data_IF_452533085394
#
_entry.id   IF_452533085394
#
_cell.length_a   1.000
_cell.length_b   1.000
_cell.length_c   1.000
_cell.angle_alpha   90.00
_cell.angle_beta   90.00
_cell.angle_gamma   90.00
#
_symmetry.space_group_name_H-M   'P 1'
#
loop_
_entity.id
_entity.type
_entity.pdbx_description
1 polymer ?
#
# COMPACT_ATOMS: atom_id res chain seq x y z
N UNK A 1 -6.49 1.64 -24.79
CA UNK A 1 -6.99 2.45 -23.91
C UNK A 1 -6.41 3.60 -25.33
N UNK A 2 -7.82 4.80 -25.30
CA UNK A 2 -6.85 5.43 -26.89
C UNK A 2 -6.68 6.98 -25.99
N UNK A 3 -5.22 7.37 -26.50
CA UNK A 3 -4.79 8.97 -26.30
C UNK A 3 -5.43 9.76 -25.84
N UNK A 4 -7.22 10.05 -25.81
CA UNK A 4 -8.12 10.51 -25.74
C UNK A 4 -8.86 10.28 -24.00
N UNK A 5 -8.80 9.10 -23.50
CA UNK A 5 -9.26 8.79 -22.60
C UNK A 5 -8.08 8.84 -21.20
N UNK A 6 -6.91 9.05 -21.95
CA UNK A 6 -6.19 9.73 -20.77
C UNK A 6 -6.64 11.07 -20.21
N UNK A 7 -6.49 12.12 -21.20
CA UNK A 7 -6.70 13.51 -20.63
C UNK A 7 -7.42 13.44 -19.69
N UNK A 8 -8.73 12.76 -19.23
CA UNK A 8 -10.00 12.89 -18.19
C UNK A 8 -9.07 12.42 -16.94
N UNK A 9 -8.14 12.12 -16.54
CA UNK A 9 -8.09 11.61 -15.36
C UNK A 9 -6.97 12.70 -14.34
N UNK A 10 -6.74 13.65 -14.84
CA UNK A 10 -5.31 14.43 -14.65
C UNK A 10 -5.82 15.88 -13.89
N UNK A 11 -5.79 15.36 -12.63
CA UNK A 11 -5.68 16.33 -11.27
C UNK A 11 -4.34 17.65 -11.42
N UNK A 12 -4.65 18.56 -11.77
CA UNK A 12 -3.61 19.54 -11.62
C UNK A 12 -3.19 19.84 -9.45
N UNK A 13 -2.85 19.38 -9.41
CA UNK A 13 -2.04 20.28 -7.67
C UNK A 13 -1.59 21.47 -8.07
N UNK A 14 -2.46 22.44 -7.23
CA UNK A 14 -1.47 24.04 -7.18
C UNK A 14 -1.44 23.50 -5.66
N UNK A 15 -0.39 23.91 -5.33
CA UNK A 15 0.37 24.06 -3.88
C UNK A 15 0.25 25.45 -3.45
N UNK A 16 -1.36 25.87 -2.93
CA UNK A 16 -1.38 26.93 -2.21
C UNK A 16 -1.19 26.33 -0.68
N UNK A 17 -0.44 27.52 0.21
CA UNK A 17 0.10 27.53 1.76
C UNK A 17 -1.40 27.49 2.68
N UNK A 18 -1.38 26.60 2.95
CA UNK A 18 -3.03 27.02 4.57
C UNK A 18 -2.39 28.75 5.63
N UNK A 19 -3.57 28.99 5.62
CA UNK A 19 -4.08 30.03 6.01
C UNK A 19 -3.87 29.50 8.05
N UNK A 20 -3.01 30.16 8.86
CA UNK A 20 -3.47 29.66 10.09
C UNK A 20 -5.11 30.57 10.71
N UNK A 21 -6.06 29.33 11.25
CA UNK A 21 -6.72 29.51 11.89
C UNK A 21 -6.25 29.73 13.35
N UNK A 22 -7.01 30.45 14.06
CA UNK A 22 -6.67 30.92 15.21
C UNK A 22 -7.49 30.37 16.69
N UNK A 23 -6.78 29.90 17.46
CA UNK A 23 -7.15 29.07 18.87
C UNK A 23 -8.29 29.41 19.51
N UNK A 24 -8.59 28.75 20.54
CA UNK A 24 -10.51 29.14 21.25
C UNK A 24 -9.43 28.74 22.71
N UNK A 25 -10.03 30.12 23.36
CA UNK A 25 -9.55 30.04 24.93
C UNK A 25 -10.31 29.26 25.78
N UNK A 26 -10.02 29.14 26.97
CA UNK A 26 -10.47 28.09 27.97
C UNK A 26 -11.54 28.71 29.04
N UNK A 27 -12.69 27.95 28.98
CA UNK A 27 -13.25 27.99 30.39
C UNK A 27 -12.85 28.22 31.71
N UNK A 28 -13.46 29.58 32.26
CA UNK A 28 -13.38 29.24 33.71
C UNK A 28 -14.36 28.53 34.66
N UNK A 29 -14.08 28.02 35.46
CA UNK A 29 -14.91 27.47 36.56
C UNK A 29 -14.37 28.02 37.72
N UNK A 30 -15.28 28.46 38.27
CA UNK A 30 -15.65 29.05 39.69
C UNK A 30 -15.77 27.68 40.72
N UNK A 31 -15.12 28.47 42.18
CA UNK A 31 -15.44 27.71 42.99
C UNK A 31 -16.60 27.51 43.35
N UNK A 32 -17.32 27.06 44.16
CA UNK A 32 -18.32 27.09 46.07
C UNK A 32 -18.16 25.77 46.50
N UNK A 33 -17.48 25.84 47.81
CA UNK A 33 -17.40 24.93 48.92
C UNK A 33 -18.81 24.89 49.42
N UNK A 34 -18.47 23.49 50.60
CA UNK A 34 -19.01 23.68 52.20
C UNK A 34 -20.75 23.30 52.08
N UNK A 35 -21.22 22.41 52.55
CA UNK A 35 -21.43 21.95 54.08
C UNK A 35 -22.17 20.63 54.61
N UNK A 36 -21.18 20.13 55.53
CA UNK A 36 -21.78 19.27 56.46
C UNK A 36 -22.94 18.19 56.51
N UNK A 37 -23.18 16.99 56.71
CA UNK A 37 -23.25 16.20 57.74
C UNK A 37 -23.60 15.16 58.25
N UNK A 38 -22.52 14.50 59.56
CA UNK A 38 -22.54 13.40 60.06
C UNK A 38 -23.70 12.02 60.40
N UNK A 39 -23.99 11.04 60.02
CA UNK A 39 -24.64 10.10 60.60
C UNK A 39 -23.70 8.87 61.08
N UNK A 40 -24.02 8.41 62.21
CA UNK A 40 -23.68 7.14 62.95
C UNK A 40 -23.80 5.70 62.30
N UNK A 41 -22.87 5.09 62.55
CA UNK A 41 -22.94 3.87 62.10
C UNK A 41 -24.30 2.46 62.43
N UNK A 42 -24.48 2.13 61.51
CA UNK A 42 -26.21 1.07 61.80
C UNK A 42 -25.14 -0.62 61.40
N UNK A 43 -25.52 -1.51 62.14
CA UNK A 43 -24.79 -2.85 62.05
C UNK A 43 -24.94 -3.55 60.60
N UNK A 44 -23.73 -4.26 60.92
CA UNK A 44 -23.42 -4.94 59.82
C UNK A 44 -24.52 -6.32 59.24
N UNK A 45 -25.10 -6.42 57.71
CA UNK A 45 -25.95 -7.18 57.72
C UNK A 45 -25.41 -8.42 57.34
N UNK A 46 -25.93 -9.48 56.99
CA UNK A 46 -24.90 -10.87 57.06
C UNK A 46 -24.73 -11.37 56.18
N UNK A 47 -23.10 -12.03 55.96
CA UNK A 47 -22.40 -12.11 54.41
C UNK A 47 -23.29 -12.38 53.42
N UNK A 48 -23.87 -12.00 52.39
CA UNK A 48 -24.15 -12.05 51.10
C UNK A 48 -23.10 -12.94 50.21
N UNK A 49 -23.40 -13.94 49.46
CA UNK A 49 -22.07 -14.26 48.75
C UNK A 49 -21.63 -13.22 47.93
N UNK A 50 -20.23 -13.53 47.82
CA UNK A 50 -19.67 -12.50 47.34
C UNK A 50 -19.57 -12.51 45.85
N UNK A 51 -20.08 -12.09 45.10
CA UNK A 51 -20.39 -12.79 43.27
C UNK A 51 -18.87 -11.52 43.62
N UNK A 52 -18.39 -12.12 43.05
CA UNK A 52 -16.86 -11.41 42.38
C UNK A 52 -17.11 -10.25 41.37
N UNK A 53 -18.11 -9.33 41.64
CA UNK A 53 -18.65 -8.50 40.56
C UNK A 53 -17.08 -7.60 39.84
N UNK A 54 -16.51 -8.28 39.75
CA UNK A 54 -15.28 -7.78 38.85
C UNK A 54 -15.57 -6.63 37.59
N UNK A 55 -15.40 -5.76 37.50
CA UNK A 55 -16.00 -4.97 36.35
C UNK A 55 -15.25 -5.72 35.44
N UNK A 56 -16.25 -6.24 34.20
CA UNK A 56 -16.02 -6.51 33.02
C UNK A 56 -15.55 -5.46 31.82
N UNK A 57 -14.66 -5.35 32.07
CA UNK A 57 -14.28 -4.26 30.96
C UNK A 57 -14.61 -5.01 29.72
N UNK A 58 -15.12 -4.00 28.86
CA UNK A 58 -16.14 -3.91 27.90
C UNK A 58 -14.72 -3.86 26.40
N UNK A 59 -14.62 -4.32 25.68
CA UNK A 59 -13.95 -4.25 24.01
C UNK A 59 -14.61 -4.10 23.18
N UNK A 60 -13.82 -3.15 21.83
CA UNK A 60 -14.45 -2.83 20.54
C UNK A 60 -13.33 -3.41 19.83
N UNK A 61 -14.32 -3.68 18.83
CA UNK A 61 -13.16 -4.42 17.48
C UNK A 61 -13.68 -2.67 16.33
N UNK A 62 -12.24 -2.42 16.19
CA UNK A 62 -12.23 -0.89 15.21
C UNK A 62 -11.26 -1.52 13.82
N UNK A 63 -12.09 -1.27 12.84
CA UNK A 63 -11.11 -1.38 11.52
C UNK A 63 -10.28 -0.20 11.64
N UNK A 64 -9.04 -0.59 11.07
CA UNK A 64 -8.03 0.47 10.77
C UNK A 64 -7.81 0.76 9.49
N UNK A 65 -8.48 0.58 8.71
CA UNK A 65 -8.65 1.10 7.46
C UNK A 65 -10.30 1.04 7.06
N UNK A 66 -10.71 2.43 5.89
CA UNK A 66 -12.03 2.38 5.87
C UNK A 66 -12.14 0.84 4.41
N UNK A 67 -13.12 0.23 4.91
CA UNK A 67 -13.88 -1.02 3.98
C UNK A 67 -14.27 0.00 2.71
N UNK A 68 -13.94 -0.63 1.58
CA UNK A 68 -14.76 -0.52 0.22
C UNK A 68 -16.29 -0.72 0.73
N UNK A 69 -16.40 -0.08 -0.32
CA UNK A 69 -18.12 0.17 -0.12
C UNK A 69 -19.14 -1.43 -1.13
N UNK A 70 -17.88 -2.20 -1.91
CA UNK A 70 -18.25 -3.03 -2.85
C UNK A 70 -17.27 -3.94 -2.66
N UNK A 71 -17.67 -5.54 -2.32
CA UNK A 71 -16.89 -6.40 -2.55
C UNK A 71 -17.13 -7.12 -3.62
N UNK A 72 -16.29 -7.67 -4.15
CA UNK A 72 -16.15 -8.31 -5.56
C UNK A 72 -15.94 -10.28 -5.31
N UNK A 73 -17.25 -10.40 -5.98
CA UNK A 73 -17.03 -11.89 -5.42
C UNK A 73 -15.72 -12.59 -5.64
N UNK A 74 -15.28 -13.64 -4.51
CA UNK A 74 -13.89 -14.36 -4.94
C UNK A 74 -12.72 -13.74 -4.69
N UNK A 75 -12.95 -12.13 -4.45
CA UNK A 75 -11.86 -11.67 -4.28
C UNK A 75 -11.78 -11.44 -2.67
N UNK A 76 -10.73 -11.92 -2.18
CA UNK A 76 -9.65 -11.77 -0.79
C UNK A 76 -10.01 -10.13 -0.75
N UNK A 77 -10.63 -9.64 0.57
CA UNK A 77 -10.09 -8.52 0.94
C UNK A 77 -10.23 -8.46 2.57
N UNK A 78 -8.82 -7.66 2.84
CA UNK A 78 -7.72 -7.80 4.00
C UNK A 78 -8.75 -7.06 4.94
N UNK A 79 -9.18 -7.45 6.40
CA UNK A 79 -9.50 -6.67 7.47
C UNK A 79 -8.99 -6.62 8.20
N UNK A 80 -8.05 -5.25 8.23
CA UNK A 80 -7.15 -5.06 9.59
C UNK A 80 -7.88 -4.48 11.30
N UNK A 81 -7.95 -4.67 12.32
CA UNK A 81 -8.27 -4.30 12.95
C UNK A 81 -7.79 -4.23 14.51
N UNK A 82 -7.70 -3.25 15.46
CA UNK A 82 -7.60 -3.19 16.88
C UNK A 82 -8.77 -3.38 17.64
N UNK A 83 -8.43 -3.71 18.51
CA UNK A 83 -8.93 -4.15 20.22
C UNK A 83 -9.12 -2.71 20.95
N UNK A 84 -10.41 -1.78 20.82
CA UNK A 84 -10.24 -1.20 22.08
C UNK A 84 -11.29 -1.72 23.17
N UNK A 85 -10.57 -0.61 24.22
CA UNK A 85 -11.58 -1.05 25.71
C UNK A 85 -12.65 0.61 25.34
N UNK A 86 -13.57 0.20 26.18
CA UNK A 86 -14.76 1.15 25.93
C UNK A 86 -14.13 2.65 26.50
N UNK A 87 -13.28 2.45 27.50
CA UNK A 87 -12.78 4.03 28.23
C UNK A 87 -12.17 4.81 27.47
N UNK A 88 -11.64 4.14 26.06
CA UNK A 88 -11.44 5.60 25.02
C UNK A 88 -10.40 5.86 25.17
N UNK A 89 -9.13 5.62 26.25
CA UNK A 89 -8.24 6.49 27.04
C UNK A 89 -6.57 6.24 26.62
N UNK A 90 -6.05 5.23 25.73
CA UNK A 90 -4.75 4.80 25.61
C UNK A 90 -4.66 4.76 24.51
N UNK A 91 -4.25 5.68 23.49
CA UNK A 91 -3.30 5.42 22.51
C UNK A 91 -2.50 4.31 23.20
N UNK A 92 -1.93 3.42 22.54
CA UNK A 92 -1.37 2.35 23.05
C UNK A 92 0.46 2.89 22.24
N UNK A 93 0.68 4.20 22.85
CA UNK A 93 2.16 3.72 23.02
C UNK A 93 2.83 3.40 24.63
N UNK A 94 2.87 2.09 23.69
CA UNK A 94 3.72 1.01 24.73
C UNK A 94 4.32 1.86 26.41
N UNK A 95 3.34 1.25 27.26
CA UNK A 95 4.52 0.06 28.05
C UNK A 95 4.22 -0.88 27.80
N UNK A 96 5.54 -1.74 27.71
CA UNK A 96 5.16 -2.86 27.42
C UNK A 96 4.61 -4.10 27.91
N UNK A 97 3.81 -3.59 29.25
CA UNK A 97 3.52 -4.63 30.24
C UNK A 97 2.21 -4.89 30.38
N UNK A 98 1.43 -3.75 29.69
CA UNK A 98 0.15 -3.98 29.95
C UNK A 98 -0.43 -4.57 28.91
N UNK A 99 -0.06 -5.50 28.55
CA UNK A 99 -0.65 -6.31 26.95
C UNK A 99 -2.14 -6.70 27.93
N UNK A 100 -3.00 -6.84 26.82
CA UNK A 100 -4.39 -7.95 26.14
C UNK A 100 -4.11 -8.91 27.15
N UNK A 101 -4.45 -9.21 28.07
CA UNK A 101 -4.01 -10.40 28.51
C UNK A 101 -5.38 -11.02 27.76
N UNK A 102 -4.52 -12.01 26.90
CA UNK A 102 -5.73 -13.70 26.50
C UNK A 102 -5.87 -14.38 28.03
N UNK A 103 -7.17 -14.87 27.91
CA UNK A 103 -7.22 -16.19 28.68
C UNK A 103 -6.28 -17.26 28.39
N UNK A 104 -6.16 -17.80 29.45
CA UNK A 104 -5.37 -19.01 29.19
C UNK A 104 -3.91 -19.12 28.63
N UNK A 105 -2.97 -18.28 28.69
CA UNK A 105 -1.91 -18.16 27.85
C UNK A 105 -2.12 -18.12 26.17
N UNK A 106 -3.32 -18.02 25.97
CA UNK A 106 -3.36 -18.17 23.89
C UNK A 106 -2.48 -16.39 23.65
N UNK A 107 -1.85 -16.74 22.32
CA UNK A 107 -1.04 -15.79 21.62
C UNK A 107 -2.36 -15.18 20.80
N UNK A 108 -3.72 -16.08 20.44
CA UNK A 108 -4.44 -15.76 19.44
C UNK A 108 -5.89 -15.47 20.37
N UNK A 109 -6.50 -14.14 20.13
CA UNK A 109 -7.99 -13.99 19.82
C UNK A 109 -8.35 -14.32 18.45
N UNK A 110 -9.43 -15.45 18.55
CA UNK A 110 -9.75 -15.62 17.22
C UNK A 110 -11.06 -15.16 16.87
N UNK A 111 -11.40 -14.62 15.49
CA UNK A 111 -12.25 -13.96 15.08
C UNK A 111 -13.03 -14.83 14.35
N UNK A 112 -14.20 -14.65 14.17
CA UNK A 112 -15.36 -15.50 13.70
C UNK A 112 -16.25 -14.16 12.26
N UNK A 113 -16.48 -14.79 11.71
CA UNK A 113 -17.31 -13.62 10.45
C UNK A 113 -18.39 -14.35 10.11
N UNK A 114 -19.84 -14.23 10.22
CA UNK A 114 -20.58 -14.08 9.28
C UNK A 114 -21.47 -13.42 8.14
N UNK A 115 -22.17 -13.66 7.82
CA UNK A 115 -23.26 -12.36 6.53
C UNK A 115 -24.25 -12.24 7.26
N UNK A 116 -24.39 -10.71 7.51
CA UNK A 116 -26.20 -10.50 7.95
C UNK A 116 -26.70 -9.66 6.47
N UNK A 117 -27.74 -9.96 6.64
CA UNK A 117 -28.99 -9.87 5.40
C UNK A 117 -29.78 -8.68 5.76
N UNK A 118 -30.49 -7.97 4.93
CA UNK A 118 -31.39 -6.88 5.43
C UNK A 118 -32.50 -7.75 4.18
N UNK A 119 -33.84 -8.17 5.20
CA UNK A 119 -34.98 -8.45 4.59
C UNK A 119 -36.17 -7.78 5.00
N UNK A 120 -36.85 -7.38 4.65
CA UNK A 120 -38.20 -7.03 5.01
C UNK A 120 -38.37 -6.42 6.51
N UNK A 121 -37.07 -5.00 6.06
CA UNK A 121 -36.44 -4.26 7.66
C UNK A 121 -35.86 -5.01 8.45
N UNK A 122 -35.43 -6.41 8.72
CA UNK A 122 -34.77 -7.09 9.28
C UNK A 122 -33.77 -7.31 9.21
N UNK A 123 -32.59 -7.38 9.58
CA UNK A 123 -31.82 -7.48 9.80
C UNK A 123 -31.47 -9.12 10.35
N UNK A 124 -30.78 -10.15 9.95
CA UNK A 124 -30.65 -11.56 10.21
C UNK A 124 -29.77 -12.05 9.34
N UNK A 125 -28.87 -13.17 10.05
CA UNK A 125 -27.83 -14.30 9.57
C UNK A 125 -28.44 -15.13 8.73
N UNK A 126 -29.99 -15.21 8.66
CA UNK A 126 -30.60 -16.00 7.88
C UNK A 126 -30.69 -15.78 6.54
N UNK A 127 -30.16 -16.21 5.12
CA UNK A 127 -29.78 -15.86 4.03
C UNK A 127 -31.43 -15.38 3.51
N UNK A 128 -32.00 -14.30 2.61
CA UNK A 128 -33.14 -14.00 1.70
C UNK A 128 -33.46 -15.57 0.98
N UNK A 129 -34.58 -15.56 0.77
CA UNK A 129 -34.82 -16.54 -0.02
C UNK A 129 -34.10 -16.66 -1.37
N UNK A 130 -33.37 -17.27 -2.39
CA UNK A 130 -33.42 -17.01 -3.49
C UNK A 130 -32.00 -16.14 -3.05
N UNK A 131 -31.11 -15.79 -2.15
CA UNK A 131 -29.54 -15.60 -2.07
C UNK A 131 -28.92 -16.42 -1.37
N UNK A 132 -27.52 -16.98 -1.56
CA UNK A 132 -26.90 -17.30 -0.77
C UNK A 132 -25.60 -17.57 -1.61
N UNK A 133 -25.12 -16.94 -0.28
CA UNK A 133 -23.83 -16.48 -0.47
C UNK A 133 -23.06 -17.40 0.91
N UNK A 134 -21.96 -17.71 0.18
CA UNK A 134 -20.54 -18.40 0.83
C UNK A 134 -19.45 -17.55 1.62
N UNK A 135 -19.75 -16.98 2.71
CA UNK A 135 -18.27 -16.22 3.07
C UNK A 135 -17.01 -16.89 3.96
N UNK A 136 -16.42 -17.18 3.07
CA UNK A 136 -14.26 -17.57 3.51
C UNK A 136 -13.82 -17.02 4.63
N UNK A 137 -13.60 -17.19 4.97
CA UNK A 137 -12.36 -16.87 5.64
C UNK A 137 -10.71 -16.92 5.86
N UNK A 138 -10.32 -16.66 6.22
CA UNK A 138 -8.42 -17.19 6.60
C UNK A 138 -7.97 -15.92 7.38
N UNK A 139 -6.42 -16.41 8.12
CA UNK A 139 -5.34 -15.82 8.60
C UNK A 139 -4.87 -14.86 7.91
N UNK A 140 -4.98 -13.19 8.13
CA UNK A 140 -4.07 -12.79 7.20
C UNK A 140 -3.05 -12.69 6.82
N UNK A 141 -2.72 -12.80 5.20
CA UNK A 141 -1.58 -13.00 4.55
C UNK A 141 -0.48 -12.29 4.40
N UNK A 142 -1.30 -10.58 4.78
CA UNK A 142 -0.06 -9.50 4.03
C UNK A 142 0.70 -9.28 5.16
N UNK A 143 1.90 -9.48 4.79
CA UNK A 143 3.42 -9.69 5.28
C UNK A 143 4.29 -8.29 5.84
N UNK A 144 3.28 -6.97 5.91
CA UNK A 144 3.60 -6.00 5.64
C UNK A 144 2.72 -5.27 6.87
N UNK A 145 2.88 -5.97 7.98
CA UNK A 145 2.67 -5.61 9.27
C UNK A 145 3.98 -6.50 11.00
N UNK A 146 4.66 -5.83 10.88
CA UNK A 146 6.07 -6.36 12.32
C UNK A 146 4.89 -6.86 13.43
N UNK A 147 4.82 -8.06 13.64
CA UNK A 147 4.31 -8.76 14.59
C UNK A 147 3.01 -9.46 14.48
N UNK A 148 2.47 -9.60 13.12
CA UNK A 148 1.47 -10.65 12.68
C UNK A 148 1.88 -11.93 12.16
N UNK A 149 3.04 -12.21 11.67
CA UNK A 149 3.46 -13.28 11.10
C UNK A 149 3.79 -15.20 11.51
N UNK A 150 2.82 -14.69 12.88
CA UNK A 150 2.67 -15.95 13.22
C UNK A 150 1.16 -16.60 13.68
N UNK A 151 0.76 -15.59 13.37
CA UNK A 151 -0.69 -15.90 13.60
C UNK A 151 -1.80 -16.84 12.76
N UNK A 152 -1.84 -18.13 13.67
CA UNK A 152 -1.70 -19.28 12.97
C UNK A 152 -3.93 -19.71 12.07
N UNK A 153 -4.34 -18.41 12.13
CA UNK A 153 -5.85 -18.30 12.10
C UNK A 153 -6.05 -16.40 11.95
N UNK A 154 -7.67 -16.60 11.42
CA UNK A 154 -8.15 -15.20 11.65
C UNK A 154 -8.28 -14.53 13.05
N UNK A 155 -7.91 -13.45 13.35
CA UNK A 155 -7.87 -13.33 14.43
C UNK A 155 -6.71 -11.84 15.49
N UNK A 156 -6.81 -11.99 16.73
CA UNK A 156 -6.13 -10.26 17.02
C UNK A 156 -5.19 -10.97 18.18
N UNK A 157 -3.55 -10.74 18.00
CA UNK A 157 -2.49 -10.94 18.61
C UNK A 157 -2.66 -10.31 19.91
N UNK A 158 -1.77 -10.99 20.85
CA UNK A 158 -1.73 -10.01 22.22
C UNK A 158 -1.29 -8.89 22.06
N UNK A 159 -0.87 -8.42 20.96
CA UNK A 159 -0.82 -6.78 21.15
C UNK A 159 -1.74 -6.01 20.74
N UNK A 160 -2.96 -6.86 20.87
CA UNK A 160 -4.26 -6.23 20.28
C UNK A 160 -4.53 -5.53 18.89
N UNK A 161 -3.66 -6.30 18.31
CA UNK A 161 -3.86 -5.58 16.80
C UNK A 161 -3.63 -6.98 16.14
N UNK A 162 -4.59 -7.07 14.58
CA UNK A 162 -4.67 -8.37 14.07
C UNK A 162 -5.70 -8.08 12.95
N UNK A 163 -6.88 -8.99 12.61
CA UNK A 163 -7.43 -9.15 11.54
C UNK A 163 -7.48 -10.33 10.80
N UNK A 164 -8.07 -10.21 9.77
CA UNK A 164 -8.31 -11.16 8.58
C UNK A 164 -8.39 -11.36 7.38
N UNK A 165 -8.48 -12.05 6.70
CA UNK A 165 -9.16 -12.08 5.44
C UNK A 165 -10.08 -13.13 5.10
N UNK A 166 -10.87 -11.78 4.20
CA UNK A 166 -12.54 -12.60 4.11
C UNK A 166 -12.93 -12.35 2.52
N UNK A 167 -13.39 -13.34 1.81
CA UNK A 167 -14.30 -13.27 0.59
C UNK A 167 -15.42 -14.02 0.65
N UNK A 168 -16.28 -13.01 -0.37
CA UNK A 168 -17.87 -13.63 -0.29
C UNK A 168 -17.70 -14.45 -2.21
N UNK A 169 -18.47 -15.54 -1.71
CA UNK A 169 -18.52 -16.15 -2.95
C UNK A 169 -20.27 -16.74 -3.22
N UNK A 170 -20.59 -16.16 -4.73
CA UNK A 170 -21.95 -16.72 -5.10
C UNK A 170 -22.02 -17.84 -5.15
N UNK A 171 -23.39 -18.55 -4.44
CA UNK A 171 -23.81 -20.08 -4.89
C UNK A 171 -24.73 -20.44 -6.00
N UNK A 172 -25.37 -19.13 -6.23
CA UNK A 172 -25.81 -19.24 -7.56
C UNK A 172 -26.01 -17.82 -8.38
N UNK A 173 -26.13 -17.62 -9.50
CA UNK A 173 -26.66 -16.48 -10.50
C UNK A 173 -27.90 -15.55 -9.60
N UNK A 174 -27.36 -14.53 -8.96
CA UNK A 174 -27.92 -13.43 -8.17
C UNK A 174 -28.30 -12.33 -8.44
N UNK A 175 -29.01 -11.38 -8.18
CA UNK A 175 -29.09 -10.12 -8.15
C UNK A 175 -27.98 -9.75 -7.19
N UNK A 176 -28.10 -8.29 -7.31
CA UNK A 176 -27.10 -7.24 -6.59
C UNK A 176 -27.64 -7.76 -5.16
N UNK A 177 -27.04 -8.12 -3.61
CA UNK A 177 -28.08 -7.95 -2.63
C UNK A 177 -26.98 -6.76 -1.71
N UNK A 178 -27.66 -6.48 -0.81
CA UNK A 178 -26.92 -5.49 0.38
C UNK A 178 -26.55 -6.41 1.55
N UNK A 179 -25.78 -6.63 2.20
CA UNK A 179 -25.29 -7.20 3.17
C UNK A 179 -24.34 -6.49 4.26
N UNK A 180 -24.20 -6.88 4.99
CA UNK A 180 -23.32 -6.84 6.24
C UNK A 180 -22.32 -7.95 6.92
N UNK A 181 -20.92 -7.67 6.97
CA UNK A 181 -20.46 -8.32 7.24
C UNK A 181 -20.36 -8.14 9.37
N UNK A 182 -20.89 -9.14 10.36
CA UNK A 182 -20.34 -9.14 11.52
C UNK A 182 -19.13 -9.99 11.35
N UNK A 183 -17.90 -9.33 12.02
CA UNK A 183 -16.85 -10.02 12.75
C UNK A 183 -17.23 -9.95 14.34
N UNK A 184 -17.09 -11.32 15.10
CA UNK A 184 -17.41 -11.32 16.39
C UNK A 184 -15.89 -12.56 16.79
N UNK A 185 -15.81 -12.97 18.53
CA UNK A 185 -15.54 -13.60 19.07
C UNK A 185 -16.25 -14.23 19.30
N UNK A 186 -16.08 -16.10 19.55
CA UNK A 186 -16.88 -16.88 20.41
C UNK A 186 -16.33 -16.50 21.73
N UNK A 187 -15.35 -16.09 22.06
CA UNK A 187 -15.15 -16.23 23.69
C UNK A 187 -15.88 -15.25 24.63
N UNK A 188 -16.49 -15.48 25.14
CA UNK A 188 -17.23 -14.54 26.17
C UNK A 188 -16.07 -13.56 27.29
N UNK A 189 -15.47 -12.39 26.76
CA UNK A 189 -14.55 -11.68 26.81
C UNK A 189 -14.97 -9.99 27.07
N UNK A 190 -16.09 -9.86 26.61
CA UNK A 190 -16.72 -8.58 26.63
C UNK A 190 -16.85 -7.73 25.42
N UNK A 191 -16.13 -9.02 24.62
CA UNK A 191 -15.52 -7.99 22.99
C UNK A 191 -17.08 -8.07 22.53
N UNK A 192 -17.60 -6.34 22.15
CA UNK A 192 -18.20 -6.17 21.15
C UNK A 192 -17.99 -6.43 19.96
N UNK A 193 -19.41 -7.45 18.91
CA UNK A 193 -18.91 -7.51 17.38
C UNK A 193 -19.22 -6.30 16.97
N UNK A 194 -18.28 -5.87 15.60
CA UNK A 194 -18.18 -5.24 14.49
C UNK A 194 -19.06 -5.95 13.45
N UNK A 195 -19.99 -4.65 12.89
CA UNK A 195 -20.47 -4.85 11.54
C UNK A 195 -20.32 -3.76 10.52
N UNK A 196 -19.28 -4.40 9.54
CA UNK A 196 -19.10 -3.87 8.80
C UNK A 196 -20.53 -3.76 7.23
N UNK A 197 -20.57 -3.12 7.01
CA UNK A 197 -22.11 -2.13 6.01
C UNK A 197 -22.54 -1.11 5.93
N UNK A 198 -23.32 -0.69 5.53
CA UNK A 198 -23.61 -1.94 3.77
C UNK A 198 -22.49 -2.16 2.98
N UNK A 199 -22.51 -3.17 2.35
CA UNK A 199 -22.00 -3.78 1.31
C UNK A 199 -23.15 -4.30 0.27
N UNK A 200 -22.29 -3.79 -1.20
CA UNK A 200 -23.18 -4.02 -2.07
C UNK A 200 -21.92 -4.91 -2.86
N UNK A 201 -22.64 -6.01 -3.75
CA UNK A 201 -21.74 -7.09 -4.49
C UNK A 201 -22.02 -6.21 -5.98
N UNK A 202 -20.75 -6.13 -6.49
CA UNK A 202 -21.09 -5.93 -8.12
C UNK A 202 -20.94 -6.65 -9.28
N UNK A 203 -21.88 -7.05 -9.73
CA UNK A 203 -21.87 -8.26 -10.82
C UNK A 203 -21.22 -7.41 -11.82
N UNK A 204 -21.19 -6.13 -11.80
CA UNK A 204 -20.75 -5.59 -13.36
C UNK A 204 -19.02 -5.60 -13.08
N UNK A 205 -18.22 -6.67 -13.98
CA UNK A 205 -17.24 -6.56 -14.46
C UNK A 205 -17.31 -5.59 -15.40
N UNK A 206 -17.27 -4.07 -15.05
CA UNK A 206 -16.24 -2.74 -15.43
C UNK A 206 -15.41 -2.92 -13.78
N UNK A 207 -13.84 -2.61 -14.56
CA UNK A 207 -13.31 -2.74 -13.57
C UNK A 207 -13.67 -1.59 -12.58
N UNK A 208 -14.49 -2.00 -11.38
CA UNK A 208 -14.53 -0.81 -10.32
C UNK A 208 -12.91 -0.07 -10.19
N UNK A 209 -12.43 0.81 -10.87
CA UNK A 209 -11.07 1.78 -10.79
C UNK A 209 -11.50 1.80 -9.27
N UNK A 210 -10.31 0.89 -8.92
CA UNK A 210 -9.91 0.38 -7.24
C UNK A 210 -9.13 2.33 -7.31
N UNK A 211 -10.21 3.02 -6.63
CA UNK A 211 -10.41 4.46 -6.17
C UNK A 211 -9.23 4.67 -4.98
N UNK A 212 -8.06 3.88 -4.94
CA UNK A 212 -6.86 3.36 -4.43
C UNK A 212 -5.92 3.11 -5.05
N UNK A 213 -6.28 3.44 -6.62
CA UNK A 213 -5.40 3.25 -7.58
C UNK A 213 -4.95 4.31 -8.23
N UNK A 214 -3.99 5.31 -8.66
CA UNK A 214 -3.62 6.37 -8.96
C UNK A 214 -2.37 6.17 -10.00
N UNK A 215 -3.00 6.22 -11.59
CA UNK A 215 -1.82 6.29 -12.21
C UNK A 215 -1.41 7.68 -12.69
N UNK A 216 -0.54 7.78 -12.28
CA UNK A 216 0.93 9.20 -11.96
C UNK A 216 1.28 9.35 -13.69
N UNK A 217 1.31 10.59 -14.37
CA UNK A 217 1.89 10.95 -15.24
C UNK A 217 3.90 10.84 -15.05
N UNK A 218 4.37 10.70 -15.45
CA UNK A 218 5.85 10.93 -14.98
C UNK A 218 6.22 11.81 -16.03
N UNK A 219 7.30 12.72 -15.89
CA UNK A 219 8.18 13.68 -16.72
C UNK A 219 9.43 13.28 -16.75
N UNK A 220 9.52 12.64 -18.37
CA UNK A 220 11.31 11.97 -18.41
C UNK A 220 11.42 13.52 -19.48
N UNK A 221 12.60 14.24 -18.77
CA UNK A 221 13.38 15.64 -19.60
C UNK A 221 13.64 15.16 -21.06
N UNK A 222 13.40 16.08 -22.20
CA UNK A 222 14.04 15.45 -23.69
C UNK A 222 14.97 16.72 -24.00
N UNK A 223 16.35 16.47 -25.09
CA UNK A 223 16.63 17.52 -25.63
C UNK A 223 15.47 18.77 -26.60
N UNK A 224 16.23 19.76 -26.40
CA UNK A 224 15.75 20.73 -27.44
C UNK A 224 14.35 21.52 -27.28
N UNK A 225 13.82 21.66 -26.55
CA UNK A 225 12.24 22.15 -26.23
C UNK A 225 11.16 21.21 -26.33
N UNK A 226 12.09 19.80 -26.58
CA UNK A 226 10.67 18.95 -27.05
C UNK A 226 10.12 19.04 -25.60
N UNK A 227 8.54 17.94 -25.92
CA UNK A 227 7.82 18.21 -24.73
C UNK A 227 8.56 17.10 -24.04
N UNK A 228 8.67 16.81 -22.76
CA UNK A 228 8.77 15.80 -22.02
C UNK A 228 8.25 14.56 -22.31
N UNK A 229 9.09 13.35 -21.71
CA UNK A 229 8.44 12.15 -22.46
C UNK A 229 7.66 11.67 -21.44
N UNK A 230 6.42 11.76 -21.39
CA UNK A 230 5.32 11.09 -20.26
C UNK A 230 5.42 9.73 -20.34
N UNK A 231 5.76 9.26 -19.43
CA UNK A 231 5.80 7.63 -18.53
C UNK A 231 4.86 7.55 -17.64
N UNK A 232 4.30 6.22 -17.45
CA UNK A 232 2.92 6.33 -16.75
C UNK A 232 3.36 5.17 -15.92
N UNK A 233 2.83 5.48 -14.34
CA UNK A 233 2.75 4.62 -13.36
C UNK A 233 1.80 4.81 -12.21
N UNK A 234 1.10 3.66 -12.25
CA UNK A 234 0.55 2.85 -10.98
C UNK A 234 1.40 2.80 -9.63
N UNK A 235 0.04 3.84 -8.57
CA UNK A 235 0.23 2.86 -7.60
C UNK A 235 -1.02 2.87 -7.02
N UNK A 236 -0.59 2.13 -5.63
CA UNK A 236 -1.63 1.23 -4.83
C UNK A 236 -1.52 1.27 -3.43
N UNK A 237 -2.68 2.05 -3.30
CA UNK A 237 -2.33 2.26 -1.67
C UNK A 237 -2.60 1.62 -0.43
N UNK A 238 -3.28 -0.09 -0.98
CA UNK A 238 -3.56 -0.37 -0.39
C UNK A 238 -2.29 -2.10 0.07
N UNK A 239 -1.46 -1.96 -0.79
CA UNK A 239 -0.29 -2.46 -0.65
C UNK A 239 0.96 -2.10 -0.12
N UNK A 240 0.81 -1.32 1.01
CA UNK A 240 2.23 -0.49 1.52
C UNK A 240 2.75 -1.45 2.45
N UNK A 241 4.00 -1.75 2.17
CA UNK A 241 4.71 -0.27 1.40
C UNK A 241 5.39 -0.19 0.16
N UNK A 242 5.13 -1.46 -0.68
CA UNK A 242 5.87 -1.33 -2.06
C UNK A 242 4.59 -0.76 -2.64
N UNK A 243 3.47 -0.47 -2.98
CA UNK A 243 2.57 -0.16 -3.69
C UNK A 243 2.54 1.32 -3.35
N UNK A 244 2.89 2.52 -2.63
CA UNK A 244 3.35 4.01 -2.88
C UNK A 244 4.67 4.31 -3.42
N UNK A 245 5.05 5.44 -3.96
CA UNK A 245 6.00 6.20 -3.89
C UNK A 245 6.32 6.72 -2.96
N UNK A 246 7.75 6.46 -2.55
CA UNK A 246 8.23 6.81 -1.30
C UNK A 246 9.03 8.59 -1.71
N UNK A 247 9.10 9.35 -0.73
CA UNK A 247 9.46 11.17 -0.59
C UNK A 247 11.22 10.99 -1.67
N UNK A 248 11.85 9.64 -1.06
CA UNK A 248 13.18 9.92 -1.02
C UNK A 248 13.40 9.51 -2.78
N UNK A 249 12.70 8.53 -3.77
CA UNK A 249 12.18 8.55 -4.83
C UNK A 249 12.16 9.92 -5.80
N UNK A 250 11.52 10.69 -5.15
CA UNK A 250 11.36 12.03 -6.04
C UNK A 250 12.70 12.60 -5.79
N UNK A 251 13.44 12.85 -4.70
CA UNK A 251 14.50 13.32 -4.42
C UNK A 251 15.74 12.47 -5.42
N UNK A 252 15.74 11.53 -5.16
CA UNK A 252 16.25 11.18 -6.52
C UNK A 252 16.29 11.02 -7.64
N UNK A 253 15.15 11.16 -8.49
CA UNK A 253 14.71 11.58 -9.63
C UNK A 253 14.92 12.87 -9.84
N UNK A 254 14.98 14.04 -9.12
CA UNK A 254 15.40 15.28 -9.26
C UNK A 254 17.14 15.38 -9.39
N UNK A 255 17.82 14.64 -8.39
CA UNK A 255 19.24 14.77 -8.89
C UNK A 255 19.72 14.14 -10.05
N UNK A 256 18.94 12.87 -10.49
CA UNK A 256 19.35 12.09 -12.08
C UNK A 256 19.20 12.80 -12.31
N UNK A 257 17.75 13.83 -12.97
CA UNK A 257 17.56 14.46 -13.91
C UNK A 257 18.15 16.05 -13.82
N UNK A 258 18.43 16.39 -12.52
CA UNK A 258 19.61 17.56 -12.60
C UNK A 258 21.14 17.33 -13.43
N UNK A 259 21.92 15.82 -13.42
CA UNK A 259 22.90 15.16 -13.46
C UNK A 259 22.85 14.60 -14.90
N UNK A 260 22.01 13.95 -15.77
CA UNK A 260 21.37 13.96 -16.98
C UNK A 260 21.54 15.57 -17.58
N UNK A 261 20.70 16.41 -17.36
CA UNK A 261 20.75 17.48 -18.09
C UNK A 261 21.79 18.03 -18.38
N UNK A 262 22.54 18.49 -17.50
CA UNK A 262 23.88 18.82 -17.33
C UNK A 262 24.76 18.02 -18.44
N UNK A 263 24.95 16.67 -18.14
CA UNK A 263 25.65 16.00 -18.35
C UNK A 263 25.04 16.03 -20.43
N UNK A 264 24.31 16.60 -20.76
CA UNK A 264 23.85 16.91 -22.59
C UNK A 264 24.31 18.35 -22.91
N UNK A 265 24.77 19.36 -22.14
CA UNK A 265 25.50 20.79 -22.39
C UNK A 265 26.68 20.74 -22.24
N UNK A 266 26.94 19.71 -21.30
CA UNK A 266 28.49 19.45 -21.48
C UNK A 266 29.53 18.32 -21.86
N UNK A 267 30.07 18.26 -22.50
CA UNK A 267 31.01 16.58 -23.16
C UNK A 267 31.55 16.03 -21.97
N UNK A 268 30.09 14.88 -21.55
CA UNK A 268 30.69 13.96 -20.29
C UNK A 268 29.69 12.25 -20.47
N UNK A 269 30.60 11.52 -20.77
CA UNK A 269 30.18 10.27 -20.31
C UNK A 269 29.15 9.71 -20.16
N UNK A 270 27.87 9.06 -20.89
CA UNK A 270 26.69 8.92 -20.53
C UNK A 270 26.45 8.28 -19.03
N UNK A 271 25.62 8.70 -18.02
CA UNK A 271 25.50 8.09 -16.61
C UNK A 271 24.70 6.53 -16.62
N UNK A 272 23.91 6.74 -17.64
CA UNK A 272 23.14 5.57 -17.22
C UNK A 272 23.14 4.59 -18.74
N UNK A 273 23.54 5.70 -20.43
CA UNK A 273 22.75 4.61 -21.15
C UNK A 273 24.64 3.72 -21.49
N UNK A 274 23.88 2.01 -21.76
CA UNK A 274 24.79 1.22 -21.98
C UNK A 274 25.43 0.68 -20.10
N UNK A 275 24.45 1.04 -18.90
CA UNK A 275 24.69 0.48 -17.94
C UNK A 275 23.96 -1.03 -18.05
N UNK A 276 24.19 -1.48 -16.59
CA UNK A 276 23.44 -2.43 -16.20
C UNK A 276 23.33 -2.13 -14.77
N UNK A 277 21.54 -1.45 -14.51
CA UNK A 277 21.28 -0.81 -13.04
C UNK A 277 20.25 -1.81 -12.40
N UNK A 278 20.87 -2.08 -10.94
CA UNK A 278 19.83 -2.36 -10.00
C UNK A 278 19.12 -1.60 -9.42
N UNK A 279 17.83 -1.86 -9.47
CA UNK A 279 16.80 -0.77 -8.61
C UNK A 279 16.46 -1.74 -7.56
N UNK A 280 17.29 -1.74 -6.14
CA UNK A 280 16.58 -2.53 -5.11
C UNK A 280 15.78 -1.78 -4.39
N UNK A 281 14.58 -3.10 -4.06
CA UNK A 281 13.73 -3.01 -3.00
C UNK A 281 12.40 -1.36 -4.27
N UNK A 282 12.01 -1.72 -5.59
CA UNK A 282 11.72 -0.75 -6.33
C UNK A 282 10.57 -0.29 -5.86
N UNK A 283 9.58 -0.86 -4.61
CA UNK A 283 8.25 -0.69 -5.05
C UNK A 283 7.12 -0.84 -5.68
N UNK A 284 7.21 0.57 -6.24
CA UNK A 284 6.20 0.70 -7.92
C UNK A 284 6.99 0.61 -8.89
N UNK A 285 8.31 0.67 -8.89
CA UNK A 285 9.82 0.27 -10.49
C UNK A 285 9.54 1.99 -10.57
N UNK A 286 8.96 3.22 -9.93
CA UNK A 286 9.28 4.46 -10.24
C UNK A 286 10.76 4.35 -10.45
N UNK A 287 11.57 4.85 -9.96
CA UNK A 287 13.12 5.12 -10.02
C UNK A 287 13.35 4.17 -11.45
N UNK A 288 14.03 3.19 -11.30
CA UNK A 288 14.26 2.54 -12.63
C UNK A 288 13.33 2.57 -13.73
N UNK A 289 12.18 2.47 -13.76
CA UNK A 289 11.45 3.03 -14.73
C UNK A 289 11.87 4.81 -15.26
N UNK A 290 12.03 5.87 -14.42
CA UNK A 290 12.69 6.91 -14.85
C UNK A 290 13.86 6.91 -15.17
N UNK A 291 15.27 6.00 -14.77
CA UNK A 291 16.45 5.88 -15.29
C UNK A 291 16.46 5.46 -16.32
N UNK A 292 15.43 4.03 -16.85
CA UNK A 292 15.60 4.01 -18.36
C UNK A 292 14.98 4.71 -18.81
N UNK A 293 14.13 6.00 -18.99
CA UNK A 293 13.80 7.09 -19.79
C UNK A 293 15.21 8.08 -20.44
N UNK A 294 16.15 7.94 -18.82
CA UNK A 294 17.66 8.80 -18.91
C UNK A 294 18.43 8.52 -19.72
N UNK A 295 18.40 7.34 -19.40
CA UNK A 295 19.35 6.15 -20.32
C UNK A 295 18.89 6.41 -21.73
N UNK A 296 17.48 6.74 -22.26
CA UNK A 296 17.56 6.94 -23.57
C UNK A 296 17.72 8.23 -23.94
N UNK A 297 17.45 9.59 -22.95
CA UNK A 297 17.69 10.44 -23.71
C UNK A 297 19.05 10.81 -23.57
N UNK A 298 20.25 9.76 -22.87
CA UNK A 298 21.74 10.31 -23.19
C UNK A 298 21.79 9.22 -24.54
N UNK A 299 21.49 8.32 -24.84
CA UNK A 299 21.99 7.39 -25.54
C UNK A 299 21.59 8.36 -27.13
N UNK A 300 20.05 8.73 -27.46
CA UNK A 300 19.54 9.85 -28.37
C UNK A 300 20.51 10.99 -28.41
N UNK A 301 21.54 11.34 -26.91
CA UNK A 301 22.22 12.41 -27.60
C UNK A 301 23.29 11.75 -28.10
N UNK A 302 23.95 10.98 -27.71
CA UNK A 302 25.31 10.11 -28.05
C UNK A 302 25.28 10.19 -29.36
N UNK A 303 24.64 9.47 -29.87
CA UNK A 303 24.32 9.43 -31.68
C UNK A 303 23.75 10.72 -32.52
N UNK A 304 23.28 11.81 -31.53
CA UNK A 304 23.25 12.97 -32.52
C UNK A 304 24.82 13.66 -32.35
N UNK A 305 25.57 13.81 -31.65
CA UNK A 305 26.99 13.84 -31.63
C UNK A 305 27.53 13.19 -32.58
N UNK A 306 27.90 12.00 -32.58
CA UNK A 306 28.39 10.91 -33.27
C UNK A 306 28.14 11.59 -35.01
N UNK A 307 27.33 11.81 -35.02
CA UNK A 307 26.37 12.15 -36.64
C UNK A 307 27.35 13.57 -37.09
N UNK A 308 27.45 14.13 -36.07
CA UNK A 308 27.83 15.76 -36.55
C UNK A 308 29.20 15.55 -36.39
N UNK A 309 29.85 14.79 -35.97
CA UNK A 309 31.38 14.68 -35.75
C UNK A 309 32.05 13.86 -36.97
N UNK A 310 31.24 12.84 -37.61
CA UNK A 310 31.58 12.10 -39.16
C UNK A 310 31.45 13.23 -40.30
N UNK A 311 30.74 14.03 -40.15
CA UNK A 311 30.60 15.33 -41.72
C UNK A 311 32.05 16.08 -41.51
N UNK A 312 32.59 16.23 -40.61
CA UNK A 312 33.83 17.35 -40.65
C UNK A 312 35.04 16.74 -41.57
N UNK A 313 35.32 15.10 -41.82
CA UNK A 313 36.38 14.82 -42.16
C UNK A 313 36.22 13.80 -43.61
N UNK A 314 36.67 14.46 -45.04
CA UNK A 314 36.52 13.79 -45.77
C UNK A 314 38.21 13.14 -46.64
N UNK A 315 37.90 11.81 -46.71
CA UNK A 315 39.23 11.17 -47.29
C UNK A 315 39.78 10.25 -46.20
N UNK A 316 39.18 9.28 -45.83
CA UNK A 316 40.03 8.24 -45.79
C UNK A 316 38.72 6.98 -45.76
N UNK A 317 38.77 5.72 -46.51
CA UNK A 317 38.15 4.74 -46.50
C UNK A 317 38.22 3.67 -45.48
N UNK A 318 38.06 3.89 -44.15
CA UNK A 318 38.24 2.82 -43.37
C UNK A 318 36.73 2.13 -42.62
N UNK A 319 37.07 0.85 -43.11
CA UNK A 319 36.42 -0.35 -42.50
C UNK A 319 35.54 0.05 -41.73
N UNK A 320 33.84 -0.19 -42.46
CA UNK A 320 32.39 0.09 -41.81
C UNK A 320 32.12 -1.07 -40.65
N UNK A 321 32.58 -1.28 -39.10
CA UNK A 321 32.21 -2.11 -38.30
C UNK A 321 31.48 -0.76 -37.96
N UNK A 322 29.73 -0.61 -38.34
CA UNK A 322 29.16 0.43 -37.21
C UNK A 322 29.15 0.09 -35.82
N UNK A 323 29.49 0.51 -34.87
CA UNK A 323 29.41 -0.19 -33.41
C UNK A 323 28.23 -0.36 -33.02
N UNK A 324 27.62 -1.13 -32.59
CA UNK A 324 26.33 -1.75 -32.23
C UNK A 324 26.05 -1.06 -31.16
N UNK A 325 24.78 -0.31 -30.99
CA UNK A 325 24.84 0.88 -30.00
C UNK A 325 24.85 -0.19 -28.44
N UNK A 326 25.00 0.73 -27.65
CA UNK A 326 24.84 0.31 -26.03
C UNK A 326 23.66 -0.19 -25.44
N UNK A 327 23.63 -1.44 -24.96
CA UNK A 327 22.40 -1.61 -24.42
C UNK A 327 22.33 -1.44 -23.14
N UNK A 328 21.07 -0.66 -22.26
CA UNK A 328 21.11 -0.54 -21.12
C UNK A 328 20.11 -1.99 -20.58
N UNK A 329 20.28 -2.41 -19.04
CA UNK A 329 19.72 -3.45 -18.70
C UNK A 329 19.03 -2.41 -17.29
N UNK A 330 17.78 -2.23 -17.22
CA UNK A 330 17.50 -2.00 -15.52
C UNK A 330 16.68 -2.93 -15.18
N UNK A 331 17.18 -3.40 -14.25
CA UNK A 331 16.55 -4.46 -13.29
C UNK A 331 15.83 -4.11 -12.23
N UNK A 332 14.61 -3.86 -11.80
CA UNK A 332 13.77 -3.79 -10.99
C UNK A 332 13.75 -5.03 -10.05
N UNK A 333 14.29 -4.70 -8.62
CA UNK A 333 13.72 -5.68 -7.53
C UNK A 333 12.66 -5.86 -6.55
N UNK A 334 12.17 -6.80 -5.79
CA UNK A 334 11.13 -6.55 -4.78
C UNK A 334 11.02 -7.89 -4.25
N UNK A 335 10.01 -7.53 -3.63
CA UNK A 335 9.45 -8.75 -2.68
C UNK A 335 8.34 -9.40 -3.49
N UNK A 336 7.90 -10.77 -3.66
CA UNK A 336 6.97 -11.30 -4.64
C UNK A 336 5.58 -10.50 -4.79
N UNK A 337 5.00 -10.13 -3.83
CA UNK A 337 3.84 -9.76 -3.42
C UNK A 337 3.76 -7.93 -4.52
N UNK A 338 5.24 -7.42 -4.45
CA UNK A 338 5.49 -6.48 -5.55
C UNK A 338 5.74 -6.81 -7.17
N UNK A 339 6.12 -7.50 -7.44
CA UNK A 339 6.25 -7.89 -8.84
C UNK A 339 5.06 -7.58 -9.63
N UNK A 340 3.86 -8.00 -9.35
CA UNK A 340 2.76 -7.29 -10.03
C UNK A 340 2.23 -6.12 -10.44
N UNK A 341 2.40 -5.35 -9.83
CA UNK A 341 2.11 -4.02 -10.21
C UNK A 341 4.00 -3.39 -10.53
N UNK A 342 4.94 -4.13 -10.40
CA UNK A 342 5.99 -3.46 -10.98
C UNK A 342 5.91 -3.85 -12.28
N UNK A 343 5.42 -5.11 -12.83
CA UNK A 343 5.33 -6.15 -14.25
C UNK A 343 4.71 -4.69 -14.63
N UNK A 344 3.03 -4.85 -14.57
CA UNK A 344 1.90 -3.62 -14.80
C UNK A 344 2.99 -2.45 -15.15
N UNK A 345 3.75 -1.63 -14.19
CA UNK A 345 4.11 -0.28 -14.50
C UNK A 345 5.40 -0.69 -15.57
N UNK A 346 5.97 -1.55 -15.92
CA UNK A 346 6.69 -1.65 -16.99
C UNK A 346 6.16 -2.01 -18.13
N UNK A 347 5.36 -2.61 -18.31
CA UNK A 347 4.60 -3.13 -19.50
C UNK A 347 3.82 -1.80 -19.93
N UNK A 348 3.28 -1.14 -19.36
CA UNK A 348 3.21 0.53 -19.33
C UNK A 348 3.51 1.10 -19.91
N UNK A 349 4.88 1.00 -20.12
CA UNK A 349 6.30 1.59 -20.77
C UNK A 349 6.76 1.25 -21.63
N UNK A 350 7.03 -0.15 -22.16
CA UNK A 350 7.33 -0.57 -23.01
C UNK A 350 7.75 -0.08 -24.00
N UNK A 351 6.48 0.21 -24.82
CA UNK A 351 6.68 1.64 -26.19
C UNK A 351 7.36 2.88 -25.88
N UNK A 352 6.71 2.86 -24.88
CA UNK A 352 7.99 4.48 -24.64
C UNK A 352 9.27 4.06 -24.40
N UNK A 353 9.92 3.24 -24.46
CA UNK A 353 11.28 3.10 -24.05
C UNK A 353 12.29 2.41 -25.46
N UNK A 354 13.43 2.91 -25.76
CA UNK A 354 14.35 2.63 -27.30
C UNK A 354 14.28 1.13 -26.88
N UNK A 355 13.98 0.32 -28.30
CA UNK A 355 14.19 -1.05 -28.19
C UNK A 355 15.85 -1.70 -27.31
N UNK A 356 16.99 -0.98 -27.19
CA UNK A 356 18.12 -1.16 -26.67
C UNK A 356 18.20 -1.05 -25.66
N UNK A 357 17.00 -0.43 -24.44
CA UNK A 357 17.01 -0.47 -23.32
C UNK A 357 15.91 -1.31 -22.70
N UNK A 358 16.67 -2.81 -21.95
CA UNK A 358 15.92 -3.44 -21.39
C UNK A 358 15.29 -3.06 -20.27
N UNK A 359 13.99 -3.04 -19.24
CA UNK A 359 13.84 -3.40 -18.03
C UNK A 359 12.99 -4.72 -18.09
N UNK A 360 13.60 -5.32 -16.71
CA UNK A 360 12.87 -6.72 -16.06
C UNK A 360 13.13 -6.05 -14.91
N UNK A 361 11.83 -6.79 -14.39
CA UNK A 361 11.68 -7.18 -13.22
C UNK A 361 11.66 -8.60 -11.97
N UNK A 362 12.22 -8.60 -11.11
CA UNK A 362 12.74 -10.08 -10.97
C UNK A 362 12.65 -9.93 -9.33
N UNK A 363 12.15 -11.30 -8.78
CA UNK A 363 12.12 -11.04 -7.10
C UNK A 363 13.67 -11.27 -6.34
N UNK A 364 13.52 -10.06 -5.43
CA UNK A 364 14.70 -10.71 -4.39
C UNK A 364 14.34 -10.23 -3.14
N UNK A 365 14.44 -11.10 -2.52
CA UNK A 365 14.41 -10.81 -0.91
C UNK A 365 16.11 -10.69 -0.35
N UNK A 366 15.95 -9.61 0.12
CA UNK A 366 16.83 -9.26 1.24
C UNK A 366 17.77 -10.56 2.39
N UNK A 367 19.39 -10.77 1.55
CA UNK A 367 20.13 -11.58 2.66
C UNK A 367 19.82 -13.32 2.89
N UNK A 368 18.60 -13.12 1.37
CA UNK A 368 18.52 -14.55 1.38
C UNK A 368 18.93 -14.98 -0.03
N UNK A 369 18.87 -14.34 -1.18
CA UNK A 369 19.24 -14.45 -2.75
C UNK A 369 20.54 -14.50 -2.86
N UNK A 370 21.39 -14.61 -3.43
CA UNK A 370 22.76 -15.02 -4.61
C UNK A 370 22.15 -13.83 -5.34
N UNK A 371 22.79 -12.62 -5.42
CA UNK A 371 23.19 -12.07 -6.89
C UNK A 371 23.06 -12.51 -7.98
N UNK A 372 24.09 -13.73 -7.99
CA UNK A 372 23.97 -15.19 -9.10
C UNK A 372 22.73 -15.21 -9.66
N UNK A 373 21.96 -15.71 -8.64
CA UNK A 373 20.55 -16.02 -9.09
C UNK A 373 19.75 -15.21 -10.10
N UNK A 374 19.98 -13.99 -9.84
CA UNK A 374 19.40 -12.96 -10.55
C UNK A 374 20.23 -12.91 -12.23
N UNK A 375 21.34 -13.26 -12.47
CA UNK A 375 21.42 -13.82 -13.94
C UNK A 375 22.19 -12.18 -14.26
N UNK A 376 22.52 -11.16 -13.36
CA UNK A 376 22.26 -9.61 -13.85
C UNK A 376 23.77 -9.62 -14.32
N UNK A 377 24.86 -10.24 -14.29
CA UNK A 377 26.08 -10.69 -14.00
C UNK A 377 26.70 -9.31 -13.29
N UNK A 378 27.56 -9.02 -13.48
CA UNK A 378 28.13 -7.53 -13.12
C UNK A 378 27.23 -6.34 -12.86
N UNK A 379 27.28 -5.45 -11.95
CA UNK A 379 26.64 -4.01 -12.16
C UNK A 379 26.99 -2.94 -12.18
N UNK A 380 26.72 -2.05 -13.22
CA UNK A 380 27.35 -0.75 -12.95
C UNK A 380 26.90 0.33 -11.83
N UNK A 381 25.75 0.20 -12.08
CA UNK A 381 24.62 1.10 -10.93
C UNK A 381 24.05 0.05 -9.77
N UNK A 382 23.73 0.43 -8.84
CA UNK A 382 22.83 -0.20 -7.80
C UNK A 382 22.39 1.05 -7.00
N UNK A 383 20.80 1.14 -6.92
CA UNK A 383 20.11 2.58 -5.98
C UNK A 383 19.04 1.28 -5.32
N UNK A 384 18.88 2.26 -4.25
CA UNK A 384 18.18 2.17 -3.53
C UNK A 384 17.89 3.53 -2.90
N UNK A 385 16.00 3.18 -2.48
CA UNK A 385 15.36 4.47 -2.34
C UNK A 385 14.35 4.31 -1.02
N UNK A 386 14.32 5.24 -0.31
CA UNK A 386 14.08 4.43 1.23
C UNK A 386 13.55 3.36 1.44
N UNK A 387 14.94 2.46 1.82
CA UNK A 387 14.81 0.65 1.98
C UNK A 387 15.43 0.59 3.48
N UNK A 388 16.12 1.64 4.17
CA UNK A 388 15.89 1.44 5.31
C UNK A 388 15.00 1.94 6.27
N UNK A 389 14.03 0.86 6.65
CA UNK A 389 13.22 0.97 7.68
C UNK A 389 12.99 -0.50 8.46
N UNK A 390 12.35 -0.43 9.48
CA UNK A 390 11.85 -1.94 10.23
C UNK A 390 10.65 -2.43 9.59
#
# INVERSE_FOLDING_TARGET
MSRRELDSLFLPYSITPPSPSPSPSPPLFGDDYDKCSSISPLSTPPSSPSMDCRPQTLFRLLPTCSMPCGIKFGTWVSITLELLSEFGGFQYEASPNQNFKLKDGQSLLPLDCCLLYEWEGQISSQSPPNCSLVLEKRALQSTNWLGLENLSGPGIGSSGRGGLELRVLPTQEQAPVTFWISISSERDQGIVPLVLGPLTISSDIRRVDDTRQVLRPISVPQRNDLSPRMMLLKETWNNVPQGRIWDSAFTLIDIFSKKTTHNLYQPAPPVFAGKRILDLSAGTGLLGIFLAGLAQLELESFRANSILSSQTCPTTPLSCHSPTPPCTTVMLTDLADALGLINFNVSSNQDRIAPNINIVAKELKWGVAHLAQLGAGELDIVIASDVVYE
#
